data_IF_180417443167
#
_entry.id   IF_180417443167
#
_cell.length_a   1.000
_cell.length_b   1.000
_cell.length_c   1.000
_cell.angle_alpha   90.00
_cell.angle_beta   90.00
_cell.angle_gamma   90.00
#
_symmetry.space_group_name_H-M   'P 1'
#
loop_
_entity.id
_entity.type
_entity.pdbx_description
1 polymer ?
#
# COMPACT_ATOMS: atom_id res chain seq x y z
N UNK A 1 0.98 -1.00 10.31
CA UNK A 1 0.48 -0.83 9.39
C UNK A 1 -0.87 -1.29 8.86
N UNK A 2 -2.13 -1.18 8.02
CA UNK A 2 -2.76 -1.42 7.30
C UNK A 2 -2.24 -2.27 6.37
N UNK A 3 -1.14 -2.60 5.45
CA UNK A 3 -1.05 -3.27 4.30
C UNK A 3 -0.20 -4.44 4.58
N UNK A 4 0.55 -4.84 6.07
CA UNK A 4 0.68 -5.64 6.72
C UNK A 4 0.26 -5.80 8.07
N UNK A 5 0.78 -7.19 8.38
CA UNK A 5 0.95 -7.65 9.83
C UNK A 5 2.12 -8.13 10.10
N UNK A 6 3.37 -8.67 8.79
CA UNK A 6 4.43 -8.94 8.55
C UNK A 6 5.55 -7.73 9.88
N UNK A 7 5.73 -7.71 10.72
CA UNK A 7 6.69 -6.78 11.80
C UNK A 7 8.41 -6.66 11.20
N UNK A 8 8.52 -7.70 10.65
CA UNK A 8 9.95 -7.35 9.59
C UNK A 8 9.52 -6.37 8.39
N UNK A 9 8.25 -6.06 7.87
CA UNK A 9 7.90 -5.83 6.88
C UNK A 9 8.02 -4.23 6.80
N UNK A 10 7.03 -3.95 8.25
CA UNK A 10 6.84 -2.46 8.66
C UNK A 10 7.89 -1.16 7.96
N UNK A 11 8.80 -1.32 8.70
CA UNK A 11 10.03 -0.60 8.48
C UNK A 11 10.12 -0.32 7.05
N UNK A 12 10.15 -1.54 6.27
CA UNK A 12 10.79 -1.36 5.09
C UNK A 12 9.47 -0.42 4.20
N UNK A 13 8.61 -0.98 4.60
CA UNK A 13 7.12 -0.54 3.63
C UNK A 13 7.32 1.33 4.17
N UNK A 14 7.26 1.81 5.60
CA UNK A 14 7.34 2.92 6.11
C UNK A 14 8.77 3.64 5.16
N UNK A 15 9.41 3.06 4.85
CA UNK A 15 10.63 3.49 3.79
C UNK A 15 10.42 4.15 1.96
N UNK A 16 9.46 2.90 2.24
CA UNK A 16 8.56 2.93 0.75
C UNK A 16 7.75 4.15 0.50
N UNK A 17 6.92 4.81 1.55
CA UNK A 17 5.97 5.75 1.52
C UNK A 17 6.92 6.83 2.02
N UNK A 18 8.09 7.24 2.73
CA UNK A 18 8.60 7.69 2.40
C UNK A 18 9.69 8.48 1.63
N UNK A 19 10.20 7.35 0.66
CA UNK A 19 10.95 7.40 -0.60
C UNK A 19 10.01 8.15 -1.83
N UNK A 20 8.57 7.81 -1.20
CA UNK A 20 7.94 8.61 -2.80
C UNK A 20 7.28 10.25 -2.01
N UNK A 21 7.15 10.24 -1.00
CA UNK A 21 6.77 11.69 0.02
C UNK A 21 8.23 12.78 -0.72
N UNK A 22 9.55 12.20 -1.04
CA UNK A 22 10.66 12.92 -1.35
C UNK A 22 10.84 13.27 -2.98
N UNK A 23 10.26 12.44 -3.64
CA UNK A 23 9.95 12.65 -4.93
C UNK A 23 8.61 13.09 -5.62
N UNK A 24 7.88 13.53 -4.27
CA UNK A 24 6.53 14.21 -4.77
C UNK A 24 5.66 13.01 -5.81
N UNK A 25 5.41 11.87 -5.01
CA UNK A 25 5.11 10.64 -5.63
C UNK A 25 3.65 10.62 -5.09
N UNK A 26 2.55 10.19 -5.59
CA UNK A 26 1.31 9.72 -5.24
C UNK A 26 1.75 8.39 -4.14
N UNK A 27 1.00 8.53 -2.70
CA UNK A 27 1.03 7.38 -2.20
C UNK A 27 0.39 5.88 -2.51
N UNK A 28 -0.69 6.01 -3.12
CA UNK A 28 -1.11 4.94 -3.36
C UNK A 28 -1.63 3.67 -3.03
N UNK A 29 -2.38 4.36 -1.83
CA UNK A 29 -2.35 3.63 -0.59
C UNK A 29 -3.89 2.75 -0.20
N UNK A 30 -3.96 1.76 -0.40
CA UNK A 30 -5.05 1.09 -0.79
C UNK A 30 -6.14 1.39 0.33
N UNK A 31 -5.68 1.10 1.99
CA UNK A 31 -6.19 1.51 3.37
C UNK A 31 -6.69 3.30 2.95
N UNK A 32 -6.13 4.17 2.45
CA UNK A 32 -7.13 4.91 2.66
C UNK A 32 -8.15 5.44 1.63
N UNK A 33 -7.88 4.74 0.18
CA UNK A 33 -9.03 4.16 -0.44
C UNK A 33 -10.32 3.37 -0.19
N UNK A 34 -10.38 2.63 0.71
CA UNK A 34 -11.16 1.73 1.63
C UNK A 34 -11.86 3.09 2.73
N UNK A 35 -10.86 3.95 3.34
CA UNK A 35 -11.36 4.60 3.80
C UNK A 35 -12.38 5.69 3.35
N UNK A 36 -11.65 6.34 2.42
CA UNK A 36 -12.47 7.08 1.71
C UNK A 36 -13.90 6.46 1.08
N UNK A 37 -14.02 5.43 0.56
CA UNK A 37 -15.96 4.50 0.06
C UNK A 37 -16.41 4.10 1.86
N UNK A 38 -15.53 4.00 3.09
CA UNK A 38 -15.97 3.65 4.23
C UNK A 38 -15.89 2.01 4.00
N UNK A 39 -15.53 1.41 3.22
CA UNK A 39 -15.58 -0.04 2.43
C UNK A 39 -14.12 -0.45 3.32
N UNK A 40 -14.65 -0.86 4.38
CA UNK A 40 -13.15 -1.97 5.06
C UNK A 40 -13.24 -3.40 4.44
N UNK A 41 -14.07 -3.84 3.97
CA UNK A 41 -14.37 -5.28 3.71
C UNK A 41 -13.91 -5.66 2.67
N UNK A 42 -13.24 -4.57 1.40
CA UNK A 42 -13.27 -5.17 0.40
C UNK A 42 -11.26 -5.46 0.20
N UNK A 43 -11.64 -7.01 -0.51
CA UNK A 43 -10.22 -7.37 -0.36
C UNK A 43 -9.40 -6.91 -1.78
N UNK A 44 -10.12 -6.54 -2.42
CA UNK A 44 -9.60 -5.77 -4.14
C UNK A 44 -9.91 -4.55 -4.63
N UNK A 45 -9.20 -3.75 -5.10
CA UNK A 45 -9.33 -2.48 -5.11
C UNK A 45 -9.15 -2.56 -6.96
N UNK A 46 -10.30 -2.26 -6.92
CA UNK A 46 -10.67 -2.03 -8.65
C UNK A 46 -10.21 -0.64 -9.48
N UNK A 47 -9.64 -0.21 -10.74
CA UNK A 47 -9.37 0.76 -10.99
C UNK A 47 -10.25 2.38 -10.83
N UNK A 48 -11.93 1.53 -10.97
CA UNK A 48 -12.50 2.58 -10.40
C UNK A 48 -12.53 3.20 -9.45
N UNK A 49 -11.78 2.46 -8.53
CA UNK A 49 -11.86 2.96 -7.12
C UNK A 49 -10.46 4.27 -6.75
N UNK A 50 -9.81 4.02 -8.01
CA UNK A 50 -8.76 4.54 -7.53
C UNK A 50 -8.85 5.71 -8.09
N UNK A 51 -9.63 5.96 -8.76
CA UNK A 51 -10.37 7.06 -9.51
C UNK A 51 -11.22 8.10 -8.98
N UNK A 52 -11.92 7.75 -7.41
CA UNK A 52 -12.54 8.14 -6.96
C UNK A 52 -12.11 10.23 -6.32
N UNK A 53 -12.80 10.88 -6.45
CA UNK A 53 -12.43 12.13 -6.22
C UNK A 53 -13.09 12.38 -4.01
N UNK A 54 -11.78 12.39 -3.59
CA UNK A 54 -11.48 11.89 -2.61
C UNK A 54 -10.57 12.49 -1.79
N UNK A 55 -10.63 13.63 -0.73
CA UNK A 55 -8.86 14.07 0.29
C UNK A 55 -8.25 12.70 0.63
N UNK A 56 -8.76 11.57 0.94
CA UNK A 56 -8.07 10.70 1.32
C UNK A 56 -7.69 9.48 0.25
N UNK A 57 -8.38 10.13 -0.80
CA UNK A 57 -7.59 8.85 -2.09
C UNK A 57 -6.15 9.09 -2.16
N UNK A 58 -5.23 8.34 -1.87
CA UNK A 58 -3.79 8.85 -2.23
C UNK A 58 -3.47 8.19 -3.49
N UNK A 59 -4.44 7.71 -4.58
CA UNK A 59 -3.94 7.72 -6.02
C UNK A 59 -3.98 8.49 -7.14
N UNK A 60 -5.00 9.68 -6.33
CA UNK A 60 -5.16 11.21 -7.12
C UNK A 60 -4.49 12.07 -6.28
N UNK A 61 -4.17 12.22 -5.63
CA UNK A 61 -3.62 13.19 -5.13
C UNK A 61 -2.06 12.98 -4.03
N UNK A 62 -1.55 13.88 -4.03
CA UNK A 62 0.06 14.29 -3.78
C UNK A 62 0.10 14.32 -1.87
N UNK A 63 1.11 13.65 -1.71
CA UNK A 63 1.36 13.72 0.13
C UNK A 63 0.42 12.92 1.00
N UNK A 64 0.38 13.31 1.99
CA UNK A 64 -0.47 12.63 3.08
C UNK A 64 -1.90 13.31 2.93
N UNK A 65 -2.36 12.10 3.65
CA UNK A 65 -4.15 12.10 3.56
C UNK A 65 -4.03 13.02 4.34
N UNK A 66 -5.83 14.01 4.28
CA UNK A 66 -5.77 14.90 5.41
C UNK A 66 -6.26 14.83 6.91
N UNK A 67 -5.84 13.23 7.20
CA UNK A 67 -5.70 12.97 8.83
C UNK A 67 -5.34 11.61 8.53
N UNK A 68 -5.52 10.67 10.12
CA UNK A 68 -5.23 9.03 10.25
C UNK A 68 -6.61 8.49 9.79
N UNK A 69 -6.04 7.61 9.13
CA UNK A 69 -7.46 6.53 9.56
C UNK A 69 -8.03 5.75 9.98
N UNK A 70 -6.89 5.68 11.02
CA UNK A 70 -6.94 4.85 12.38
C UNK A 70 -5.67 5.67 13.51
N UNK A 71 -5.98 4.97 14.53
CA UNK A 71 -4.77 5.22 15.93
C UNK A 71 -4.05 4.35 15.50
N UNK A 72 -2.78 4.77 15.17
CA UNK A 72 -1.29 4.30 15.17
C UNK A 72 -0.99 3.39 16.32
N UNK A 73 -1.07 2.61 16.28
CA UNK A 73 0.14 1.34 17.64
C UNK A 73 1.64 1.71 17.38
N UNK A 74 1.90 1.29 18.89
CA UNK A 74 3.22 1.67 18.88
C UNK A 74 4.63 1.21 17.83
N UNK A 75 4.30 -0.23 17.51
CA UNK A 75 4.52 -0.53 16.52
C UNK A 75 4.46 -0.15 15.04
N UNK A 76 3.96 0.55 14.98
CA UNK A 76 3.47 1.07 13.52
C UNK A 76 4.44 2.30 13.60
N UNK A 77 4.18 3.04 14.60
CA UNK A 77 5.10 4.30 15.05
C UNK A 77 6.72 4.21 15.16
N UNK A 78 6.86 3.25 15.60
CA UNK A 78 8.65 2.75 15.83
C UNK A 78 8.92 2.57 14.60
N UNK A 79 8.05 1.67 13.36
CA UNK A 79 8.48 1.36 12.29
C UNK A 79 8.79 2.55 11.37
N UNK A 80 7.93 3.55 11.48
CA UNK A 80 8.44 4.93 11.00
C UNK A 80 9.61 6.01 11.58
N UNK A 81 9.53 5.82 12.54
CA UNK A 81 11.14 6.25 13.23
C UNK A 81 12.30 5.84 12.88
N UNK A 82 11.81 4.23 13.01
CA UNK A 82 13.60 3.62 12.42
C UNK A 82 13.21 2.94 11.10
N UNK A 83 12.77 3.51 9.44
CA UNK A 83 12.62 3.25 8.94
C UNK A 83 14.17 2.39 7.87
N UNK A 84 13.58 1.60 7.41
CA UNK A 84 14.65 0.91 6.58
C UNK A 84 15.29 2.22 5.50
N UNK A 85 16.29 2.12 5.38
CA UNK A 85 16.88 2.94 4.44
C UNK A 85 16.72 1.75 3.17
N UNK A 86 16.18 2.56 1.66
CA UNK A 86 16.60 1.09 0.41
C UNK A 86 15.72 2.36 -0.85
N UNK A 87 15.99 2.05 -1.39
CA UNK A 87 15.24 2.78 -2.77
C UNK A 87 13.88 2.25 -3.65
N UNK A 88 13.51 1.34 -3.29
CA UNK A 88 12.32 1.03 -3.44
C UNK A 88 11.01 2.06 -3.09
N UNK A 89 10.19 1.46 -4.17
CA UNK A 89 9.10 2.99 -4.79
C UNK A 89 7.52 2.05 -4.74
N UNK A 90 7.88 1.21 -4.70
CA UNK A 90 6.86 -0.58 -5.45
C UNK A 90 6.85 -1.52 -4.27
N UNK A 91 5.46 -2.04 -3.87
CA UNK A 91 5.13 -3.26 -2.96
C UNK A 91 3.82 -3.43 -3.67
N UNK A 92 3.55 -4.57 -3.40
CA UNK A 92 2.67 -5.70 -3.79
C UNK A 92 2.64 -7.07 -2.66
N UNK A 93 1.22 -7.09 -2.30
CA UNK A 93 0.88 -8.27 -1.51
C UNK A 93 1.72 -9.62 -1.95
N UNK A 94 2.18 -10.30 -1.89
CA UNK A 94 2.58 -11.82 -2.58
C UNK A 94 1.47 -12.66 -2.75
N UNK A 95 1.29 -13.31 -3.65
CA UNK A 95 0.43 -14.32 -4.20
C UNK A 95 0.13 -15.51 -3.58
N UNK A 96 1.29 -15.83 -2.30
CA UNK A 96 1.11 -16.93 -1.64
C UNK A 96 0.19 -16.49 -0.49
N UNK A 97 -0.59 -15.49 -0.45
CA UNK A 97 -1.15 -14.72 0.83
C UNK A 97 -0.90 -15.18 2.03
N UNK A 98 0.64 -15.15 2.38
CA UNK A 98 0.81 -15.49 3.33
C UNK A 98 1.42 -14.04 4.19
N UNK A 99 0.55 -12.72 4.09
CA UNK A 99 0.97 -11.42 4.51
C UNK A 99 2.54 -11.03 4.06
N UNK A 100 3.24 -11.65 3.59
CA UNK A 100 4.27 -10.95 2.96
C UNK A 100 4.24 -9.84 1.32
N UNK A 101 5.44 -9.08 1.10
CA UNK A 101 5.29 -8.08 -0.18
C UNK A 101 6.28 -8.74 -0.92
N UNK A 102 6.20 -8.04 -2.06
CA UNK A 102 7.49 -8.14 -2.93
C UNK A 102 7.71 -6.66 -3.25
N UNK A 103 9.05 -6.12 -2.91
CA UNK A 103 9.32 -4.76 -3.02
C UNK A 103 10.19 -4.12 -4.28
N UNK A 104 10.36 -3.70 -5.03
CA UNK A 104 10.47 -2.86 -6.47
C UNK A 104 10.54 -1.85 -6.50
N UNK A 105 11.78 -1.67 -7.41
CA UNK A 105 12.23 0.16 -7.70
C UNK A 105 11.83 0.08 -8.85
N UNK A 106 11.12 -0.33 -9.67
CA UNK A 106 10.89 0.03 -11.17
C UNK A 106 9.36 -0.23 -11.05
N UNK A 107 8.06 0.77 -11.77
CA UNK A 107 6.74 0.16 -12.23
C UNK A 107 7.01 -1.08 -12.76
N UNK A 108 7.87 -1.39 -14.06
CA UNK A 108 8.02 -2.62 -14.66
C UNK A 108 7.97 -4.06 -13.19
N UNK A 109 9.00 -4.09 -12.81
CA UNK A 109 8.93 -4.87 -12.01
C UNK A 109 7.61 -5.05 -10.99
N UNK A 110 7.50 -3.99 -10.54
CA UNK A 110 5.84 -4.11 -9.89
C UNK A 110 5.07 -4.75 -11.00
N UNK A 111 4.56 -4.22 -12.04
CA UNK A 111 3.63 -4.75 -12.89
C UNK A 111 3.59 -6.09 -12.76
N UNK A 112 5.06 -6.75 -13.00
CA UNK A 112 4.94 -8.59 -13.61
C UNK A 112 4.48 -8.97 -11.74
N UNK A 113 4.85 -8.80 -10.44
CA UNK A 113 3.98 -8.84 -9.30
C UNK A 113 2.83 -8.56 -9.26
N UNK A 114 1.97 -7.58 -9.66
CA UNK A 114 0.85 -7.20 -9.59
C UNK A 114 0.12 -8.15 -10.86
N UNK A 115 0.51 -8.55 -11.49
CA UNK A 115 -0.40 -9.70 -12.78
C UNK A 115 -0.03 -10.93 -11.88
N UNK A 116 0.87 -10.96 -10.96
CA UNK A 116 0.67 -12.80 -10.33
C UNK A 116 -0.32 -12.50 -9.53
N UNK A 117 -0.09 -11.63 -8.83
CA UNK A 117 -1.38 -11.35 -7.75
C UNK A 117 -2.64 -11.40 -7.88
N UNK A 118 -3.30 -10.89 -9.16
CA UNK A 118 -4.27 -10.52 -9.65
C UNK A 118 -4.70 -12.10 -10.38
N UNK A 119 -3.63 -12.99 -10.85
CA UNK A 119 -3.92 -14.15 -11.35
C UNK A 119 -4.33 -14.90 -10.22
N UNK A 120 -3.38 -14.88 -9.15
CA UNK A 120 -3.96 -15.85 -8.11
C UNK A 120 -5.59 -15.34 -7.35
N UNK A 121 -5.95 -14.03 -7.31
CA UNK A 121 -6.98 -13.54 -6.80
C UNK A 121 -7.96 -13.92 -7.65
N UNK A 122 -7.50 -14.20 -8.91
CA UNK A 122 -8.76 -14.94 -10.04
C UNK A 122 -9.42 -16.24 -9.55
N UNK A 123 -7.61 -16.61 -9.62
CA UNK A 123 -8.32 -18.37 -9.10
C UNK A 123 -8.80 -18.64 -8.03
N UNK A 124 -8.87 -17.83 -7.09
CA UNK A 124 -9.48 -18.11 -5.96
C UNK A 124 -10.98 -17.57 -5.62
N UNK A 125 -11.56 -16.87 -6.76
CA UNK A 125 -12.84 -16.30 -6.99
C UNK A 125 -12.65 -15.05 -5.96
N UNK A 126 -11.73 -14.27 -5.97
CA UNK A 126 -11.87 -13.54 -4.84
C UNK A 126 -12.50 -12.04 -5.68
N UNK A 127 -13.11 -11.22 -5.36
CA UNK A 127 -13.76 -9.94 -6.40
C UNK A 127 -14.17 -9.12 -5.42
#
# INVERSE_FOLDING_TARGET
SEETNNKKEKPIIAGIYINRLRINMPLQSCPTVKYALKRFDLERIYTWMTQIDNPYNTYNRYGLPPGPIRNPNPEDIDAVLNFVHHDYLYMCASAKFDGTHHFSKTYEEQKAYSKEYDSELNKRNIK
#
